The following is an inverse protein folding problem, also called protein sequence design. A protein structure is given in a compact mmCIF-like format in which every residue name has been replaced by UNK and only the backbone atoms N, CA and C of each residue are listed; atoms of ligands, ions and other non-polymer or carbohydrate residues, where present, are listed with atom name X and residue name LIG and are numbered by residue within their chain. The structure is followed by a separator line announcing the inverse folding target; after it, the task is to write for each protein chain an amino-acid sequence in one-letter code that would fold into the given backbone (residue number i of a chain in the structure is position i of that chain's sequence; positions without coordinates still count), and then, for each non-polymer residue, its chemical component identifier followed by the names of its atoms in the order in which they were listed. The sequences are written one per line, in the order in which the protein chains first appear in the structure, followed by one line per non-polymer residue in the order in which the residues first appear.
data_IF_240203177930
#
_entry.id   IF_240203177930
#
_cell.length_a   1.000
_cell.length_b   1.000
_cell.length_c   1.000
_cell.angle_alpha   90.00
_cell.angle_beta   90.00
_cell.angle_gamma   90.00
#
_symmetry.space_group_name_H-M   'P 1'
#
loop_
_entity.id
_entity.type
_entity.pdbx_description
1 polymer ?
#
# COMPACT_ATOMS: atom_id res chain seq x y z
N UNK A 1 11.07 5.77 -17.47
CA UNK A 1 10.75 5.43 -15.90
C UNK A 1 11.93 4.27 -15.97
N UNK A 2 12.71 4.42 -14.71
CA UNK A 2 13.51 3.35 -14.15
C UNK A 2 13.05 2.07 -13.43
N UNK A 3 13.63 0.95 -13.58
CA UNK A 3 13.00 -0.47 -12.66
C UNK A 3 13.64 -0.37 -11.72
N UNK A 4 14.21 0.79 -11.25
CA UNK A 4 14.32 0.96 -9.71
C UNK A 4 13.66 1.52 -9.10
N UNK A 5 12.90 2.46 -9.78
CA UNK A 5 11.21 3.36 -9.39
C UNK A 5 10.33 2.39 -9.10
N UNK A 6 10.41 1.27 -10.22
CA UNK A 6 9.07 0.23 -10.51
C UNK A 6 9.19 -0.85 -9.11
N UNK A 7 10.45 -1.18 -8.86
CA UNK A 7 10.32 -1.91 -7.70
C UNK A 7 10.48 -1.10 -6.38
N UNK A 8 10.72 -0.64 -6.12
CA UNK A 8 10.42 0.58 -5.22
C UNK A 8 9.06 0.99 -4.77
N UNK A 9 8.31 0.98 -5.86
CA UNK A 9 6.79 1.38 -5.47
C UNK A 9 6.44 0.03 -5.73
N UNK A 10 6.76 -1.31 -6.42
CA UNK A 10 6.29 -2.40 -6.15
C UNK A 10 6.64 -2.62 -4.08
N UNK A 11 7.69 -3.02 -3.77
CA UNK A 11 7.73 -3.30 -2.49
C UNK A 11 7.10 -2.36 -1.24
N UNK A 12 6.90 -0.98 -1.28
CA UNK A 12 6.20 -0.08 -0.81
C UNK A 12 4.82 -0.25 -1.07
N UNK A 13 4.19 -0.71 -2.20
CA UNK A 13 2.92 -0.94 -2.74
C UNK A 13 2.50 -2.39 -1.64
N UNK A 14 3.29 -3.83 -1.92
CA UNK A 14 2.98 -4.62 -1.50
C UNK A 14 2.79 -4.58 -0.03
N UNK A 15 3.54 -3.96 0.78
CA UNK A 15 3.97 -3.15 2.46
C UNK A 15 2.77 -2.96 2.98
N UNK A 16 2.24 -1.97 1.75
CA UNK A 16 0.94 -1.22 2.27
C UNK A 16 -0.64 -2.28 2.26
N UNK A 17 -0.46 -2.86 0.83
CA UNK A 17 -1.33 -3.99 0.89
C UNK A 17 -1.12 -5.11 1.91
N UNK A 18 -0.09 -5.65 2.73
CA UNK A 18 -0.07 -6.29 3.63
C UNK A 18 -1.04 -5.84 5.06
N UNK A 19 -0.85 -4.46 5.10
CA UNK A 19 -0.62 -4.10 6.61
C UNK A 19 -2.27 -3.70 6.46
N UNK A 20 -2.73 -3.33 5.70
CA UNK A 20 -4.27 -2.70 5.13
C UNK A 20 -4.88 -3.95 5.22
N UNK A 21 -4.60 -5.12 4.80
CA UNK A 21 -5.06 -6.64 4.80
C UNK A 21 -5.49 -7.13 6.24
N UNK A 22 -4.32 -7.15 7.30
CA UNK A 22 -4.10 -7.26 8.81
C UNK A 22 -5.11 -6.25 9.20
N UNK A 23 -5.29 -5.48 9.05
CA UNK A 23 -6.21 -4.22 9.44
C UNK A 23 -7.82 -4.31 9.13
N UNK A 24 -7.98 -5.46 7.53
CA UNK A 24 -9.08 -5.59 7.25
C UNK A 24 -9.76 -4.32 7.01
N UNK A 25 -9.29 -3.58 5.90
CA UNK A 25 -9.40 -2.12 5.77
C UNK A 25 -9.39 -1.47 4.40
N UNK A 26 -10.23 -2.37 3.52
CA UNK A 26 -9.45 -1.39 2.18
C UNK A 26 -10.05 -0.27 2.05
N UNK A 27 -10.94 0.73 2.99
CA UNK A 27 -11.14 1.75 2.73
C UNK A 27 -9.42 2.75 2.39
N UNK A 28 -8.61 2.40 3.28
CA UNK A 28 -7.60 3.06 2.99
C UNK A 28 -6.50 3.05 1.65
N UNK A 29 -7.08 2.16 1.01
CA UNK A 29 -6.68 1.51 -0.71
C UNK A 29 -7.46 2.80 -1.45
N UNK A 30 -8.58 3.17 -1.38
CA UNK A 30 -9.41 3.98 -1.75
C UNK A 30 -9.04 5.33 -1.41
N UNK A 31 -8.60 5.94 -0.58
CA UNK A 31 -7.85 7.33 0.15
C UNK A 31 -6.58 7.27 -0.72
N UNK A 32 -5.42 6.45 -0.85
CA UNK A 32 -4.36 6.86 -1.37
C UNK A 32 -4.99 7.00 -3.01
N UNK A 33 -5.65 5.82 -3.81
CA UNK A 33 -5.72 6.45 -4.80
C UNK A 33 -6.26 8.25 -4.95
N UNK A 34 -7.59 8.30 -3.91
CA UNK A 34 -8.06 9.24 -4.30
C UNK A 34 -7.02 10.52 -4.16
N UNK A 35 -6.06 10.64 -4.01
CA UNK A 35 -5.46 11.93 -3.44
C UNK A 35 -4.94 12.36 -4.69
N UNK A 36 -5.41 13.95 -5.33
CA UNK A 36 -5.12 14.60 -6.20
C UNK A 36 -3.52 15.46 -6.44
N UNK A 37 -3.04 15.61 -5.27
CA UNK A 37 -1.47 16.49 -5.50
C UNK A 37 -0.68 15.51 -4.45
N UNK A 38 0.26 16.17 -4.55
CA UNK A 38 1.13 15.44 -3.47
C UNK A 38 1.49 15.81 -2.04
N UNK A 39 0.42 16.55 -1.42
CA UNK A 39 0.38 17.45 -0.06
C UNK A 39 -0.77 16.58 0.84
N UNK A 40 -1.86 16.26 -0.04
CA UNK A 40 -2.87 15.09 -0.14
C UNK A 40 -2.25 13.91 0.08
N UNK A 41 -1.73 13.44 -0.54
CA UNK A 41 -0.78 12.25 -0.80
C UNK A 41 -0.23 11.81 0.59
N UNK A 42 1.11 12.84 0.83
CA UNK A 42 1.55 12.63 1.84
C UNK A 42 0.68 12.58 3.51
N UNK A 43 0.22 13.68 3.75
CA UNK A 43 -0.93 13.78 4.65
C UNK A 43 -1.56 12.24 4.87
N UNK A 44 -2.22 12.04 3.41
CA UNK A 44 -2.70 10.42 3.48
C UNK A 44 -1.54 9.29 4.22
N UNK A 45 -0.34 9.08 3.79
CA UNK A 45 0.99 8.33 3.94
C UNK A 45 0.98 8.63 5.63
N UNK A 46 1.10 9.84 5.79
CA UNK A 46 1.44 9.85 7.17
C UNK A 46 0.06 9.49 8.26
N UNK A 47 -1.28 9.17 7.88
CA UNK A 47 -2.28 8.82 8.51
C UNK A 47 -2.10 7.52 8.79
N UNK A 48 -1.56 6.77 7.49
CA UNK A 48 -1.72 5.42 7.65
C UNK A 48 -0.74 4.96 8.15
N UNK A 49 0.50 6.00 8.44
CA UNK A 49 1.79 5.10 9.07
C UNK A 49 1.54 5.29 10.78
N UNK A 50 0.84 6.79 10.80
CA UNK A 50 0.49 6.69 12.35
C UNK A 50 -0.20 5.66 12.71
N UNK A 51 -1.72 5.18 12.01
CA UNK A 51 -2.83 4.21 12.34
C UNK A 51 -2.16 2.92 12.60
N UNK A 52 -1.43 2.26 11.62
CA UNK A 52 -0.86 1.25 11.47
C UNK A 52 0.20 1.09 12.85
N UNK A 53 1.15 1.99 12.59
CA UNK A 53 1.89 2.33 13.90
C UNK A 53 0.97 1.31 15.72
N UNK A 54 -0.25 2.30 15.88
CA UNK A 54 -0.89 2.28 16.67
C UNK A 54 -1.94 0.99 16.85
N UNK A 55 -1.71 -0.21 15.61
CA UNK A 55 -2.26 -1.18 15.30
C UNK A 55 -1.08 -2.28 15.26
N UNK A 56 -0.20 -2.07 15.59
CA UNK A 56 1.00 -3.21 15.73
C UNK A 56 1.33 -3.69 14.13
N UNK A 57 0.79 -3.10 13.07
CA UNK A 57 0.95 -3.60 11.71
C UNK A 57 2.32 -3.02 11.23
N UNK A 58 2.68 -1.89 11.50
CA UNK A 58 4.27 -1.36 11.53
C UNK A 58 4.58 -1.14 9.81
N UNK A 59 3.58 0.06 9.08
CA UNK A 59 4.26 0.86 7.87
C UNK A 59 4.99 1.49 8.34
N UNK A 60 6.12 1.00 7.19
CA UNK A 60 7.39 1.78 6.91
C UNK A 60 8.04 1.86 5.72
N UNK A 61 7.35 3.41 5.80
CA UNK A 61 7.80 3.90 4.26
C UNK A 61 9.27 4.09 3.80
N UNK A 62 10.06 3.73 2.55
CA UNK A 62 11.20 3.87 2.23
C UNK A 62 11.39 5.40 1.98
N UNK A 63 12.75 5.63 2.33
CA UNK A 63 13.14 7.20 2.23
C UNK A 63 12.96 7.52 0.48
N UNK A 64 13.52 6.38 -0.09
CA UNK A 64 13.09 6.34 -1.57
C UNK A 64 12.45 6.70 -2.36
N UNK A 65 11.25 6.00 -1.60
CA UNK A 65 9.97 6.11 -2.32
C UNK A 65 9.48 7.64 -1.93
N UNK A 66 9.73 8.50 -0.39
CA UNK A 66 9.58 9.62 -0.38
C UNK A 66 9.93 10.49 -1.26
N UNK A 67 11.33 10.09 -1.47
CA UNK A 67 12.43 10.57 -2.58
C UNK A 67 11.55 10.81 -3.76
N UNK A 68 10.93 10.07 -4.50
CA UNK A 68 10.26 9.59 -5.66
C UNK A 68 9.15 10.59 -5.49
N UNK A 69 8.40 10.58 -4.49
CA UNK A 69 6.97 11.09 -4.46
C UNK A 69 7.50 12.83 -4.35
N UNK A 70 8.40 13.22 -3.90
CA UNK A 70 8.87 14.26 -3.67
C UNK A 70 9.26 15.40 -5.23
N UNK A 71 9.40 14.33 -6.39
CA UNK A 71 9.64 15.14 -7.27
C UNK A 71 8.25 14.96 -8.08
N UNK A 72 7.85 16.14 -9.33
CA UNK A 72 6.89 16.49 -9.35
C UNK A 72 6.22 16.09 -10.55
N UNK A 73 7.62 15.60 -11.74
CA UNK A 73 7.34 15.16 -12.63
C UNK A 73 6.81 13.17 -12.46
N UNK A 74 7.31 12.62 -11.35
CA UNK A 74 7.53 11.20 -11.09
C UNK A 74 6.24 10.95 -9.76
N UNK A 75 5.96 11.50 -8.98
CA UNK A 75 4.86 11.38 -8.09
C UNK A 75 3.61 10.33 -8.47
N UNK A 76 2.69 11.30 -9.50
CA UNK A 76 1.63 10.70 -9.95
C UNK A 76 1.97 9.06 -10.16
N UNK A 77 3.38 8.83 -11.03
CA UNK A 77 3.31 7.60 -11.42
C UNK A 77 3.40 6.85 -10.59
N UNK A 78 4.26 6.66 -9.40
CA UNK A 78 5.09 6.36 -8.32
C UNK A 78 3.49 5.80 -7.31
N UNK A 79 2.60 7.01 -7.09
CA UNK A 79 0.97 6.74 -6.80
C UNK A 79 0.61 5.88 -7.13
N UNK A 80 0.22 5.59 -8.74
CA UNK A 80 -0.37 4.74 -9.02
C UNK A 80 0.08 3.45 -9.36
N UNK A 81 1.71 3.45 -9.57
CA UNK A 81 1.85 1.86 -8.96
C UNK A 81 1.91 1.55 -7.67
N UNK A 82 2.58 2.27 -6.68
CA UNK A 82 2.15 1.85 -5.32
C UNK A 82 1.04 1.37 -5.41
N UNK A 83 -0.43 2.36 -5.66
CA UNK A 83 -1.63 2.03 -5.46
C UNK A 83 -2.00 0.75 -5.99
N UNK A 84 -1.72 0.71 -7.32
CA UNK A 84 -1.98 -0.92 -7.88
C UNK A 84 -1.16 -1.93 -7.41
N UNK A 85 -0.19 -2.29 -6.96
CA UNK A 85 0.52 -3.41 -5.97
C UNK A 85 0.01 -3.56 -4.69
N UNK A 86 -0.87 -2.17 -3.89
CA UNK A 86 -1.25 -2.76 -2.79
C UNK A 86 -2.52 -3.63 -2.74
N UNK A 87 -2.89 -2.78 -4.16
CA UNK A 87 -4.15 -3.81 -4.53
C UNK A 87 -4.26 -5.08 -4.48
N UNK A 88 -3.38 -5.43 -5.57
CA UNK A 88 -3.09 -6.40 -5.57
C UNK A 88 -2.29 -7.61 -4.78
N UNK A 89 -1.63 -7.13 -3.66
CA UNK A 89 -1.65 -7.90 -2.52
C UNK A 89 -2.68 -7.58 -1.54
N UNK A 90 -3.65 -7.39 -1.29
CA UNK A 90 -4.51 -6.99 -0.36
C UNK A 90 -5.02 -8.06 -0.92
N UNK A 91 -5.72 -8.41 -2.58
CA UNK A 91 -6.52 -9.44 -2.67
C UNK A 91 -5.91 -10.59 -2.94
N UNK A 92 -4.06 -10.82 -3.38
CA UNK A 92 -3.65 -12.06 -3.01
C UNK A 92 -3.51 -12.44 -2.09
N UNK A 93 -3.35 -11.81 -0.54
CA UNK A 93 -3.68 -12.05 0.59
C UNK A 93 -5.23 -12.75 1.08
N UNK A 94 -5.98 -11.77 0.57
CA UNK A 94 -7.80 -11.76 0.58
C UNK A 94 -8.01 -13.45 -0.09
N UNK A 95 -7.59 -13.42 -1.05
CA UNK A 95 -7.74 -14.77 -1.71
C UNK A 95 -7.66 -16.08 -0.81
N UNK A 96 -5.86 -15.99 -0.72
CA UNK A 96 -5.47 -16.96 -0.19
C UNK A 96 -6.06 -17.33 1.27
N UNK A 97 -6.75 -16.46 2.33
CA UNK A 97 -7.21 -16.44 3.18
C UNK A 97 -8.93 -17.12 3.02
N UNK A 98 -9.25 -16.76 1.71
CA UNK A 98 -10.78 -17.32 0.57
C UNK A 98 -10.60 -19.08 1.34
N UNK A 99 -9.14 -19.22 0.69
CA UNK A 99 -9.11 -20.86 0.24
C UNK A 99 -8.94 -22.00 1.33
N UNK A 100 -7.96 -21.54 2.14
CA UNK A 100 -7.50 -21.80 3.28
C UNK A 100 -9.18 -21.86 4.57
N UNK A 101 -10.02 -21.09 4.14
CA UNK A 101 -10.81 -21.74 5.24
C UNK A 101 -12.36 -22.46 4.34
N UNK A 102 -11.67 -22.84 3.45
CA UNK A 102 -12.83 -23.74 2.62
C UNK A 102 -11.91 -24.83 2.89
N UNK A 103 -11.16 -25.03 2.96
CA UNK A 103 -9.99 -26.56 2.77
C UNK A 103 -9.96 -26.82 4.57
N UNK A 104 -10.24 -25.85 5.54
CA UNK A 104 -10.36 -26.23 6.81
C UNK A 104 -11.93 -26.49 7.58
N UNK A 105 -12.64 -26.66 6.82
CA UNK A 105 -14.12 -26.88 7.39
C UNK A 105 -14.78 -28.50 7.70
N UNK A 106 -13.53 -29.51 7.13
CA UNK A 106 -13.67 -30.85 7.60
C UNK A 106 -12.68 -31.52 8.40
N UNK A 107 -12.43 -31.36 9.43
CA UNK A 107 -12.01 -32.10 10.53
C UNK A 107 -12.57 -32.41 11.79
#
# INVERSE_FOLDING_TARGET
MNDEIFEICKETGEQIGNVVFEADNFGDLYTLRNCKNPESLFEALENLSVKYAKENWTLRLSEDFLKILKDPILWKKAKSLAVIFAVNKYLQRHYARSVKDKNGGDA
#
